data_IF_678648205096
#
_entry.id   IF_678648205096
#
_cell.length_a   1.000
_cell.length_b   1.000
_cell.length_c   1.000
_cell.angle_alpha   90.00
_cell.angle_beta   90.00
_cell.angle_gamma   90.00
#
_symmetry.space_group_name_H-M   'P 1'
#
loop_
_entity.id
_entity.type
_entity.pdbx_description
1 polymer ?
#
# COMPACT_ATOMS: atom_id res chain seq x y z
N UNK A 1 14.56 -3.01 61.03
CA UNK A 1 15.39 -2.07 60.45
C UNK A 1 15.04 -2.55 58.97
N UNK A 2 14.74 -0.57 58.97
CA UNK A 2 13.98 -0.31 57.91
C UNK A 2 14.92 1.03 57.23
N UNK A 3 15.09 0.88 55.80
CA UNK A 3 16.14 1.61 55.22
C UNK A 3 15.20 2.54 53.69
N UNK A 4 15.93 3.84 54.15
CA UNK A 4 14.64 4.83 53.01
C UNK A 4 15.70 5.60 52.29
N UNK A 5 15.60 6.04 50.98
CA UNK A 5 15.41 6.77 49.93
C UNK A 5 17.16 7.81 50.24
N UNK A 6 17.56 7.59 49.01
CA UNK A 6 18.57 9.13 48.11
C UNK A 6 18.42 8.48 46.42
N UNK A 7 17.74 9.53 45.82
CA UNK A 7 17.81 9.43 44.57
C UNK A 7 18.73 10.74 44.64
N UNK A 8 19.85 10.95 43.90
CA UNK A 8 20.09 12.01 42.64
C UNK A 8 20.31 12.30 41.60
N UNK A 9 19.93 13.20 40.76
CA UNK A 9 20.14 13.55 39.23
C UNK A 9 21.67 13.91 39.26
N UNK A 10 21.76 13.08 37.82
CA UNK A 10 22.88 13.86 37.01
C UNK A 10 22.78 15.04 35.78
N UNK A 11 23.26 15.95 35.69
CA UNK A 11 22.77 17.28 34.90
C UNK A 11 23.50 17.05 33.23
N UNK A 12 23.05 16.74 32.47
CA UNK A 12 23.52 16.25 30.94
C UNK A 12 23.27 17.79 30.54
N UNK A 13 23.41 19.09 31.00
CA UNK A 13 22.70 20.61 30.46
C UNK A 13 24.52 21.33 30.77
N UNK A 14 25.69 20.35 30.27
CA UNK A 14 26.85 21.41 29.99
C UNK A 14 27.32 21.10 29.05
N UNK A 15 26.97 20.03 27.78
CA UNK A 15 27.29 20.35 26.30
C UNK A 15 26.80 21.15 25.93
N UNK A 16 25.71 21.84 25.85
CA UNK A 16 24.60 22.92 24.52
C UNK A 16 25.45 24.15 24.49
N UNK A 17 26.70 24.30 24.92
CA UNK A 17 27.38 26.00 23.99
C UNK A 17 28.71 25.15 23.34
N UNK A 18 28.19 25.01 21.95
CA UNK A 18 28.82 25.58 21.04
C UNK A 18 27.93 25.70 19.69
N UNK A 19 28.10 27.15 18.77
CA UNK A 19 27.05 26.95 17.82
C UNK A 19 27.92 26.47 16.73
N UNK A 20 27.70 25.40 15.96
CA UNK A 20 28.88 25.36 14.49
C UNK A 20 27.32 25.74 13.57
N UNK A 21 27.24 26.79 13.23
CA UNK A 21 26.52 27.39 11.56
C UNK A 21 27.99 27.30 10.53
N UNK A 22 28.63 26.58 9.80
CA UNK A 22 28.91 26.28 8.51
C UNK A 22 28.96 24.81 8.30
N UNK A 23 28.27 24.61 7.04
CA UNK A 23 28.26 24.95 5.60
C UNK A 23 27.06 24.67 4.86
N UNK A 24 26.23 25.48 3.94
CA UNK A 24 25.73 25.53 3.19
C UNK A 24 26.31 24.75 1.91
N UNK A 25 25.86 23.99 0.91
CA UNK A 25 26.10 23.35 -0.11
C UNK A 25 27.00 21.91 -0.50
N UNK A 26 25.75 21.04 -0.59
CA UNK A 26 25.70 20.82 -1.80
C UNK A 26 24.70 19.16 -1.60
N UNK A 27 23.22 20.13 -1.94
CA UNK A 27 22.31 18.44 -2.56
C UNK A 27 22.30 18.72 -4.24
N UNK A 28 22.96 18.07 -4.72
CA UNK A 28 22.82 17.66 -6.07
C UNK A 28 23.92 16.48 -6.54
N UNK A 29 23.47 15.81 -7.18
CA UNK A 29 24.02 14.31 -7.92
C UNK A 29 23.96 12.71 -7.23
N UNK A 30 23.89 12.95 -6.13
CA UNK A 30 23.61 11.29 -5.39
C UNK A 30 22.43 10.43 -6.15
N UNK A 31 21.61 11.53 -6.77
CA UNK A 31 20.02 10.24 -7.41
C UNK A 31 20.16 9.96 -8.46
N UNK A 32 21.08 9.67 -9.28
CA UNK A 32 21.06 9.07 -10.49
C UNK A 32 21.77 7.72 -10.23
N UNK A 33 22.41 7.31 -9.00
CA UNK A 33 23.40 6.25 -8.90
C UNK A 33 22.63 4.47 -8.68
N UNK A 34 21.23 5.12 -8.28
CA UNK A 34 20.83 3.90 -7.05
C UNK A 34 19.36 3.48 -7.39
N UNK A 35 18.81 3.72 -8.49
CA UNK A 35 18.07 3.29 -9.75
C UNK A 35 17.99 2.19 -9.99
N UNK A 36 19.21 1.49 -10.64
CA UNK A 36 19.27 0.11 -11.32
C UNK A 36 19.29 -1.24 -10.36
N UNK A 37 19.33 -1.04 -8.71
CA UNK A 37 19.31 -2.36 -8.47
C UNK A 37 18.11 -2.99 -7.77
N UNK A 38 16.87 -2.17 -8.00
CA UNK A 38 15.40 -2.29 -7.18
C UNK A 38 14.42 -2.89 -8.55
N UNK A 39 14.24 -2.26 -9.41
CA UNK A 39 13.84 -2.56 -10.54
C UNK A 39 13.47 -4.02 -11.42
N UNK A 40 14.64 -4.48 -10.89
CA UNK A 40 14.49 -6.26 -11.37
C UNK A 40 14.18 -7.20 -10.52
N UNK A 41 14.06 -6.50 -9.43
CA UNK A 41 13.60 -8.00 -8.58
C UNK A 41 11.84 -7.66 -8.26
N UNK A 42 11.63 -5.96 -8.84
CA UNK A 42 9.94 -5.78 -8.68
C UNK A 42 9.77 -6.78 -10.04
N UNK A 43 9.91 -6.57 -11.35
CA UNK A 43 9.70 -7.23 -12.69
C UNK A 43 9.95 -8.65 -12.61
N UNK A 44 11.12 -9.40 -11.57
CA UNK A 44 11.10 -10.68 -11.67
C UNK A 44 9.74 -11.18 -10.97
N UNK A 45 9.38 -10.38 -9.58
CA UNK A 45 8.00 -10.79 -8.91
C UNK A 45 7.02 -10.50 -9.54
N UNK A 46 6.72 -9.52 -10.28
CA UNK A 46 5.68 -9.30 -10.80
C UNK A 46 5.56 -10.78 -12.32
N UNK A 47 6.46 -10.97 -12.61
CA UNK A 47 6.51 -11.64 -13.29
C UNK A 47 5.97 -13.25 -13.69
N UNK A 48 6.62 -14.09 -11.91
CA UNK A 48 6.08 -14.61 -11.45
C UNK A 48 5.11 -14.65 -10.55
N UNK A 49 4.31 -13.67 -9.98
CA UNK A 49 3.10 -13.36 -10.06
C UNK A 49 1.72 -13.65 -10.90
N UNK A 50 2.35 -13.22 -12.06
CA UNK A 50 1.73 -13.24 -13.19
C UNK A 50 2.09 -14.64 -13.98
N UNK A 51 2.48 -15.45 -13.86
CA UNK A 51 2.55 -16.93 -14.12
C UNK A 51 1.13 -17.38 -13.68
N UNK A 52 0.89 -17.50 -12.99
CA UNK A 52 -0.21 -18.37 -12.52
C UNK A 52 -1.41 -18.10 -13.30
N UNK A 53 -1.81 -16.68 -14.00
CA UNK A 53 -2.67 -16.36 -14.93
C UNK A 53 -2.35 -16.74 -16.09
N UNK A 54 -1.24 -16.84 -16.42
CA UNK A 54 -1.16 -17.25 -17.88
C UNK A 54 -1.31 -18.83 -18.18
N UNK A 55 -0.83 -19.93 -16.94
CA UNK A 55 -1.50 -21.00 -16.60
C UNK A 55 -3.04 -20.86 -16.95
N UNK A 56 -3.46 -20.03 -16.23
CA UNK A 56 -4.65 -20.07 -16.27
C UNK A 56 -5.77 -20.19 -17.74
N UNK A 57 -4.75 -18.96 -18.46
CA UNK A 57 -5.43 -18.76 -20.05
C UNK A 57 -4.62 -20.02 -20.42
N UNK A 58 -3.84 -21.10 -20.51
CA UNK A 58 -3.49 -22.12 -21.07
C UNK A 58 -4.50 -22.95 -20.75
N UNK A 59 -4.83 -23.28 -19.64
CA UNK A 59 -5.81 -24.76 -19.22
C UNK A 59 -7.07 -23.90 -20.07
N UNK A 60 -7.77 -22.59 -20.14
CA UNK A 60 -8.84 -22.19 -20.93
C UNK A 60 -9.09 -22.22 -22.63
N UNK A 61 -7.50 -22.13 -22.84
CA UNK A 61 -7.25 -22.31 -24.58
C UNK A 61 -7.31 -23.63 -24.80
N UNK A 62 -6.88 -24.78 -23.62
CA UNK A 62 -6.34 -25.82 -24.19
C UNK A 62 -7.28 -26.75 -25.44
N UNK A 63 -8.90 -26.71 -24.67
CA UNK A 63 -10.17 -27.42 -25.19
C UNK A 63 -10.33 -27.02 -26.99
N UNK A 64 -10.33 -25.90 -27.43
CA UNK A 64 -10.21 -25.46 -28.56
C UNK A 64 -9.47 -26.72 -29.89
N UNK A 65 -7.94 -26.24 -29.60
CA UNK A 65 -7.25 -26.71 -30.85
C UNK A 65 -7.01 -28.43 -30.57
N UNK A 66 -7.38 -28.79 -29.25
CA UNK A 66 -7.45 -30.74 -29.17
C UNK A 66 -8.64 -31.72 -29.83
N UNK A 67 -9.77 -30.91 -29.81
CA UNK A 67 -10.95 -31.40 -29.81
C UNK A 67 -11.13 -32.77 -31.50
N UNK A 68 -10.75 -32.05 -32.78
CA UNK A 68 -10.66 -33.53 -33.53
C UNK A 68 -9.49 -34.46 -32.91
N UNK A 69 -8.25 -33.87 -32.75
CA UNK A 69 -7.34 -34.95 -32.31
C UNK A 69 -7.35 -36.02 -31.71
N UNK A 70 -7.84 -35.77 -30.52
CA UNK A 70 -8.75 -36.09 -29.09
C UNK A 70 -10.05 -37.59 -29.48
N UNK A 71 -10.53 -36.70 -30.65
CA UNK A 71 -11.75 -37.83 -31.03
C UNK A 71 -11.18 -39.09 -31.86
N UNK A 72 -10.23 -38.63 -33.03
CA UNK A 72 -10.23 -39.43 -33.64
C UNK A 72 -8.76 -40.39 -33.13
N UNK A 73 -8.12 -40.03 -32.19
CA UNK A 73 -6.91 -40.91 -31.12
C UNK A 73 -7.99 -41.79 -30.18
N UNK A 74 -8.91 -41.10 -29.61
CA UNK A 74 -10.05 -42.03 -28.50
C UNK A 74 -11.28 -42.53 -29.52
N UNK A 75 -11.34 -43.11 -30.80
CA UNK A 75 -12.67 -42.76 -31.94
C UNK A 75 -14.10 -42.39 -31.02
N UNK A 76 -13.97 -41.50 -30.80
CA UNK A 76 -15.14 -40.52 -30.03
C UNK A 76 -16.04 -40.27 -30.82
N UNK A 77 -17.65 -40.31 -30.89
CA UNK A 77 -18.23 -39.37 -31.78
C UNK A 77 -18.23 -38.03 -30.92
N UNK A 78 -18.80 -37.43 -31.62
CA UNK A 78 -19.24 -35.94 -31.51
C UNK A 78 -20.01 -35.60 -30.16
N UNK A 79 -21.25 -37.06 -29.83
CA UNK A 79 -21.60 -37.11 -29.03
C UNK A 79 -21.06 -37.00 -27.35
N UNK A 80 -19.98 -37.98 -27.92
CA UNK A 80 -19.42 -39.08 -26.39
C UNK A 80 -18.79 -37.47 -26.13
N UNK A 81 -17.64 -37.20 -27.14
CA UNK A 81 -17.00 -35.89 -26.14
C UNK A 81 -17.89 -34.67 -25.88
N UNK A 82 -18.78 -34.43 -26.72
CA UNK A 82 -19.54 -33.71 -26.21
C UNK A 82 -19.68 -33.60 -24.70
N UNK A 83 -20.43 -35.05 -24.39
CA UNK A 83 -20.36 -35.32 -22.74
C UNK A 83 -18.77 -35.45 -22.17
N UNK A 84 -17.66 -35.39 -22.42
CA UNK A 84 -16.57 -35.31 -22.16
C UNK A 84 -16.25 -34.41 -21.59
N UNK A 85 -16.16 -32.76 -22.61
CA UNK A 85 -16.46 -31.62 -22.38
C UNK A 85 -17.48 -31.38 -21.41
N UNK A 86 -18.86 -31.67 -21.32
CA UNK A 86 -19.62 -31.30 -20.65
C UNK A 86 -19.26 -31.91 -19.22
N UNK A 87 -18.64 -33.40 -18.83
CA UNK A 87 -17.72 -33.72 -17.40
C UNK A 87 -16.88 -32.60 -16.98
N UNK A 88 -16.13 -32.21 -17.81
CA UNK A 88 -14.96 -31.55 -17.54
C UNK A 88 -15.38 -29.73 -17.23
N UNK A 89 -16.30 -29.51 -18.07
CA UNK A 89 -17.08 -28.14 -17.83
C UNK A 89 -17.33 -27.89 -16.61
N UNK A 90 -18.56 -29.46 -15.94
CA UNK A 90 -18.80 -29.45 -14.27
C UNK A 90 -17.73 -29.47 -13.61
N UNK A 91 -16.92 -30.40 -14.24
CA UNK A 91 -15.56 -30.53 -13.48
C UNK A 91 -15.20 -29.00 -13.01
N UNK A 92 -15.36 -28.02 -14.14
CA UNK A 92 -14.45 -26.83 -13.78
C UNK A 92 -14.99 -25.68 -13.22
N UNK A 93 -16.65 -25.69 -13.28
CA UNK A 93 -17.79 -25.71 -12.31
C UNK A 93 -17.66 -25.64 -10.81
N UNK A 94 -17.49 -27.15 -10.54
CA UNK A 94 -17.22 -27.69 -8.96
C UNK A 94 -16.40 -26.93 -8.69
N UNK A 95 -15.27 -27.29 -9.35
CA UNK A 95 -13.64 -26.64 -9.14
C UNK A 95 -14.01 -25.28 -9.07
N UNK A 96 -14.67 -24.41 -9.68
CA UNK A 96 -15.06 -22.95 -9.38
C UNK A 96 -15.67 -22.17 -8.55
N UNK A 97 -16.82 -23.57 -7.83
CA UNK A 97 -17.69 -23.04 -6.76
C UNK A 97 -17.16 -23.50 -5.64
N UNK A 98 -15.78 -24.51 -5.59
CA UNK A 98 -15.59 -25.07 -3.92
C UNK A 98 -14.39 -24.29 -4.31
N UNK A 99 -13.56 -24.07 -5.10
CA UNK A 99 -12.14 -23.27 -5.27
C UNK A 99 -12.52 -21.89 -5.47
N UNK A 100 -13.84 -21.70 -5.97
CA UNK A 100 -14.10 -20.16 -6.56
C UNK A 100 -13.65 -18.77 -6.12
N UNK A 101 -13.87 -18.98 -4.12
CA UNK A 101 -13.95 -17.68 -3.23
C UNK A 101 -12.67 -17.49 -3.32
N UNK A 102 -11.32 -19.09 -3.22
CA UNK A 102 -9.72 -19.05 -3.64
C UNK A 102 -9.17 -18.26 -4.73
N UNK A 103 -9.76 -19.37 -5.64
CA UNK A 103 -9.01 -18.83 -7.08
C UNK A 103 -9.38 -17.33 -7.67
N UNK A 104 -10.66 -16.50 -7.20
CA UNK A 104 -10.93 -15.21 -7.55
C UNK A 104 -10.67 -13.89 -6.62
N UNK A 105 -10.36 -14.64 -5.71
CA UNK A 105 -9.45 -13.62 -4.28
C UNK A 105 -7.89 -13.83 -4.81
N UNK A 106 -7.32 -14.94 -5.13
CA UNK A 106 -5.80 -15.12 -5.83
C UNK A 106 -5.76 -14.23 -6.84
N UNK A 107 -6.77 -14.51 -8.33
CA UNK A 107 -6.59 -13.80 -9.50
C UNK A 107 -6.89 -12.41 -9.77
N UNK A 108 -7.94 -12.19 -9.07
CA UNK A 108 -8.56 -10.74 -9.10
C UNK A 108 -8.05 -9.67 -8.21
N UNK A 109 -7.92 -10.31 -6.76
CA UNK A 109 -7.92 -9.49 -6.02
C UNK A 109 -6.24 -9.41 -5.83
N UNK A 110 -5.66 -10.83 -5.54
CA UNK A 110 -3.99 -10.77 -4.28
C UNK A 110 -2.96 -10.41 -5.58
N UNK A 111 -2.91 -11.02 -6.48
CA UNK A 111 -2.10 -10.90 -7.95
C UNK A 111 -2.02 -9.43 -7.92
N UNK A 112 -3.08 -8.37 -8.20
CA UNK A 112 -2.99 -7.30 -8.97
C UNK A 112 -2.91 -6.28 -7.50
N UNK A 113 -2.98 -6.70 -6.52
CA UNK A 113 -2.73 -6.03 -5.43
C UNK A 113 -1.49 -5.68 -4.38
N UNK A 114 -0.97 -7.52 -4.88
CA UNK A 114 0.59 -7.60 -4.57
C UNK A 114 1.91 -7.27 -5.71
N UNK A 115 1.08 -6.68 -7.01
CA UNK A 115 1.58 -6.13 -7.86
C UNK A 115 1.67 -4.45 -7.43
N UNK A 116 1.03 -4.31 -7.12
CA UNK A 116 0.49 -2.71 -6.44
C UNK A 116 0.82 -2.28 -5.62
N UNK A 117 1.44 -3.21 -4.32
CA UNK A 117 1.92 -3.25 -3.19
C UNK A 117 3.88 -3.02 -3.44
N UNK A 118 3.96 -3.72 -4.87
CA UNK A 118 5.68 -3.77 -4.87
C UNK A 118 6.01 -3.57 -5.77
N UNK A 119 5.04 -2.51 -6.88
CA UNK A 119 5.15 -1.79 -8.03
C UNK A 119 5.77 -0.18 -7.61
N UNK A 120 6.53 0.73 -7.98
CA UNK A 120 6.89 2.07 -8.21
C UNK A 120 5.82 2.81 -8.23
N UNK A 121 5.36 4.32 -8.21
CA UNK A 121 4.27 4.48 -8.18
C UNK A 121 3.82 4.66 -9.73
N UNK A 122 4.94 5.21 -10.55
CA UNK A 122 4.57 5.35 -12.00
C UNK A 122 4.52 4.25 -13.15
N UNK A 123 5.06 3.22 -12.67
CA UNK A 123 4.56 1.75 -12.92
C UNK A 123 3.55 0.77 -12.73
N UNK A 124 2.52 1.03 -11.47
CA UNK A 124 1.94 0.54 -10.80
C UNK A 124 0.67 0.10 -11.97
N UNK A 125 0.17 0.95 -12.42
CA UNK A 125 -0.95 0.75 -13.66
C UNK A 125 -0.28 -0.14 -14.40
N UNK A 126 0.66 0.04 -15.30
CA UNK A 126 1.30 -0.91 -16.07
C UNK A 126 1.72 -2.50 -15.61
N UNK A 127 2.16 -2.32 -14.78
CA UNK A 127 2.81 -3.86 -14.33
C UNK A 127 1.43 -4.57 -13.72
N UNK A 128 -0.12 -3.52 -13.16
CA UNK A 128 -1.55 -4.64 -12.97
C UNK A 128 -2.04 -5.11 -14.13
N UNK A 129 -1.64 -4.40 -15.55
CA UNK A 129 -2.57 -4.95 -16.80
C UNK A 129 -2.20 -5.78 -17.18
N UNK A 130 -0.55 -7.01 -16.64
CA UNK A 130 0.17 -7.38 -17.21
C UNK A 130 -0.72 -8.62 -17.02
N UNK A 131 -1.37 -8.61 -15.74
CA UNK A 131 -2.32 -9.99 -15.13
C UNK A 131 -3.33 -9.91 -16.39
N UNK A 132 -4.17 -9.52 -16.67
CA UNK A 132 -4.98 -9.67 -17.96
C UNK A 132 -4.43 -10.13 -19.33
N UNK A 133 -2.99 -9.35 -19.38
CA UNK A 133 -1.98 -9.55 -20.78
C UNK A 133 -2.51 -11.21 -21.05
N UNK A 134 -1.47 -11.41 -19.47
CA UNK A 134 -0.79 -12.70 -19.35
C UNK A 134 -1.94 -13.96 -19.57
N UNK A 135 -3.04 -13.51 -19.17
CA UNK A 135 -4.23 -14.72 -19.48
C UNK A 135 -4.71 -14.80 -20.82
N UNK A 136 -4.81 -13.67 -21.91
CA UNK A 136 -5.18 -13.73 -23.01
C UNK A 136 -3.93 -14.29 -23.90
N UNK A 137 -2.58 -14.24 -23.60
CA UNK A 137 -1.15 -14.47 -23.92
C UNK A 137 -1.34 -15.86 -23.69
N UNK A 138 -2.07 -16.73 -22.96
CA UNK A 138 -2.00 -17.42 -22.39
C UNK A 138 -3.02 -18.97 -23.01
N UNK A 139 -4.37 -18.30 -23.89
CA UNK A 139 -5.53 -18.72 -24.11
C UNK A 139 -4.77 -18.69 -25.51
N UNK A 140 -4.26 -17.59 -25.96
CA UNK A 140 -3.36 -17.35 -27.48
C UNK A 140 -2.43 -18.66 -27.92
N UNK A 141 -1.79 -18.72 -27.07
CA UNK A 141 -0.96 -19.78 -26.99
C UNK A 141 -1.04 -21.01 -27.11
N UNK A 142 -2.12 -21.49 -26.11
CA UNK A 142 -2.51 -22.62 -25.97
C UNK A 142 -3.59 -23.08 -27.82
N UNK A 143 -4.08 -21.75 -27.71
CA UNK A 143 -4.92 -21.81 -29.01
C UNK A 143 -3.65 -22.60 -30.64
N UNK A 144 -2.26 -21.70 -30.33
CA UNK A 144 -1.04 -22.35 -31.69
C UNK A 144 -0.63 -22.84 -31.24
N UNK A 145 -0.40 -23.28 -30.05
CA UNK A 145 0.77 -25.07 -29.66
C UNK A 145 -0.07 -26.02 -30.16
N UNK A 146 -1.42 -26.14 -29.86
CA UNK A 146 -2.36 -27.26 -29.84
C UNK A 146 -2.53 -27.61 -31.60
N UNK A 147 -2.19 -26.20 -32.54
CA UNK A 147 -2.50 -26.40 -34.06
C UNK A 147 -1.11 -27.81 -34.42
N UNK A 148 0.19 -26.79 -33.61
CA UNK A 148 1.18 -27.42 -34.17
C UNK A 148 1.78 -29.10 -33.67
N UNK A 149 1.49 -29.23 -32.05
CA UNK A 149 1.79 -30.63 -31.17
C UNK A 149 0.39 -31.58 -31.07
N UNK A 150 0.70 -32.36 -30.87
CA UNK A 150 -0.07 -33.43 -30.37
C UNK A 150 -0.95 -33.13 -28.89
N UNK A 151 -2.08 -33.34 -28.74
CA UNK A 151 -2.98 -32.89 -27.20
C UNK A 151 -1.98 -33.20 -26.22
N UNK A 152 -1.78 -34.66 -26.08
CA UNK A 152 -1.12 -34.83 -25.25
C UNK A 152 0.43 -34.26 -24.65
N UNK A 153 0.85 -33.79 -25.63
CA UNK A 153 2.29 -33.27 -25.70
C UNK A 153 2.20 -31.51 -25.10
N UNK A 154 0.62 -31.45 -25.19
CA UNK A 154 0.00 -29.84 -25.22
C UNK A 154 -0.26 -30.00 -23.96
N UNK A 155 -0.79 -31.06 -23.48
CA UNK A 155 -1.22 -31.38 -21.79
C UNK A 155 -0.24 -31.00 -21.11
N UNK A 156 1.32 -31.48 -21.44
CA UNK A 156 2.53 -31.42 -20.60
C UNK A 156 3.02 -29.93 -20.28
N UNK A 157 2.67 -29.28 -21.40
CA UNK A 157 2.86 -27.55 -21.59
C UNK A 157 2.46 -26.96 -20.51
N UNK A 158 1.19 -27.34 -19.43
CA UNK A 158 0.95 -26.95 -18.68
C UNK A 158 2.15 -26.99 -17.28
N UNK A 159 2.87 -27.84 -17.59
CA UNK A 159 3.36 -28.54 -16.36
C UNK A 159 4.68 -27.32 -16.49
N UNK A 160 4.96 -26.94 -17.18
CA UNK A 160 6.41 -25.38 -17.13
C UNK A 160 5.78 -24.09 -16.06
N UNK A 161 4.28 -23.41 -16.66
CA UNK A 161 4.29 -22.73 -15.96
C UNK A 161 4.15 -22.90 -13.89
N UNK A 162 3.56 -24.02 -13.50
CA UNK A 162 3.75 -24.67 -12.75
C UNK A 162 5.21 -24.89 -11.32
N UNK A 163 6.46 -25.18 -12.52
CA UNK A 163 7.63 -25.42 -12.10
C UNK A 163 8.08 -23.88 -12.09
N UNK A 164 8.04 -22.91 -13.10
CA UNK A 164 8.32 -21.87 -12.64
C UNK A 164 7.67 -21.24 -11.50
N UNK A 165 6.37 -21.37 -11.84
CA UNK A 165 6.07 -20.83 -9.67
C UNK A 165 6.24 -20.97 -8.93
N UNK A 166 6.38 -22.19 -8.74
CA UNK A 166 6.99 -22.98 -7.54
C UNK A 166 8.34 -22.66 -7.43
N UNK A 167 9.28 -22.46 -8.34
CA UNK A 167 10.76 -21.85 -7.95
C UNK A 167 11.19 -20.67 -8.17
N UNK A 168 10.10 -19.70 -8.39
CA UNK A 168 10.18 -18.36 -8.62
C UNK A 168 9.56 -18.01 -6.89
N UNK A 169 8.77 -18.72 -6.21
CA UNK A 169 8.41 -18.69 -4.68
C UNK A 169 9.28 -18.44 -4.03
N UNK A 170 10.90 -19.14 -4.14
CA UNK A 170 11.79 -18.81 -3.42
C UNK A 170 12.51 -17.14 -3.20
N UNK A 171 12.17 -17.05 -4.39
CA UNK A 171 13.12 -16.03 -4.55
C UNK A 171 12.21 -14.20 -4.11
N UNK A 172 10.58 -14.13 -4.72
CA UNK A 172 9.72 -13.34 -4.37
C UNK A 172 9.87 -13.17 -2.58
N UNK A 173 9.63 -11.82 -2.36
CA UNK A 173 9.33 -11.88 -1.17
C UNK A 173 8.02 -11.56 -0.67
N UNK A 174 7.51 -12.01 0.22
CA UNK A 174 6.23 -11.66 1.26
C UNK A 174 5.92 -10.64 0.74
N UNK A 175 4.46 -10.66 1.35
CA UNK A 175 3.60 -9.41 1.16
C UNK A 175 3.99 -8.37 1.92
N UNK A 176 4.71 -7.13 1.65
CA UNK A 176 4.77 -6.29 2.78
C UNK A 176 3.62 -5.81 3.73
N UNK A 177 2.31 -5.65 3.41
CA UNK A 177 1.65 -5.49 3.82
C UNK A 177 0.95 -6.96 4.79
N UNK A 178 1.10 -8.05 4.17
CA UNK A 178 0.44 -9.30 5.10
C UNK A 178 1.97 -8.93 6.18
N UNK A 179 2.66 -8.81 5.89
CA UNK A 179 3.97 -9.06 7.02
C UNK A 179 3.87 -7.67 8.02
N UNK A 180 3.50 -6.38 7.86
CA UNK A 180 2.94 -5.55 7.95
C UNK A 180 1.54 -5.85 9.19
N UNK A 181 0.79 -6.34 8.69
CA UNK A 181 -0.79 -6.82 9.48
C UNK A 181 -0.07 -7.93 10.45
N UNK A 182 0.92 -9.14 10.37
CA UNK A 182 1.40 -10.02 11.29
C UNK A 182 2.21 -9.72 12.53
N UNK A 183 3.11 -8.53 11.87
CA UNK A 183 3.55 -7.77 13.09
C UNK A 183 5.06 -8.51 12.93
N UNK A 184 5.55 -8.55 11.49
CA UNK A 184 6.85 -9.58 11.16
C UNK A 184 7.61 -8.45 10.95
N UNK A 185 8.19 -7.56 12.14
CA UNK A 185 9.49 -6.13 11.08
C UNK A 185 10.01 -6.53 10.48
N UNK A 186 11.57 -7.83 10.73
CA UNK A 186 12.69 -7.99 10.31
C UNK A 186 12.34 -8.62 8.63
N UNK A 187 11.39 -9.36 8.63
CA UNK A 187 10.90 -9.42 7.47
C UNK A 187 9.90 -8.62 6.47
N UNK A 188 9.70 -8.02 7.48
CA UNK A 188 9.30 -6.64 6.56
C UNK A 188 9.80 -5.69 5.85
N UNK A 189 11.23 -5.40 6.99
CA UNK A 189 12.02 -4.59 6.24
C UNK A 189 12.90 -5.05 5.04
N UNK A 190 13.44 -6.28 5.93
CA UNK A 190 14.06 -6.84 4.54
C UNK A 190 13.34 -7.36 3.34
N UNK A 191 11.77 -7.40 3.02
CA UNK A 191 11.24 -7.57 1.96
C UNK A 191 11.05 -6.24 1.48
N UNK A 192 10.76 -4.56 2.13
CA UNK A 192 11.33 -3.94 1.45
C UNK A 192 12.22 -3.29 0.84
N UNK A 193 13.34 -3.75 1.65
CA UNK A 193 15.12 -3.14 0.90
C UNK A 193 14.89 -4.22 -0.52
N UNK A 194 14.81 -5.26 -0.19
CA UNK A 194 14.47 -6.05 -1.23
C UNK A 194 13.82 -5.87 -2.48
N UNK A 195 12.97 -5.14 -2.47
CA UNK A 195 12.14 -4.35 -3.39
C UNK A 195 12.50 -2.99 -3.87
N UNK A 196 12.64 -2.12 -2.78
CA UNK A 196 12.92 -0.66 -2.52
C UNK A 196 14.59 -0.22 -2.98
N UNK A 197 15.61 -0.86 -2.62
CA UNK A 197 16.75 -0.12 -2.10
C UNK A 197 16.98 -0.23 -0.77
N UNK A 198 18.29 -0.06 -0.48
CA UNK A 198 18.22 0.18 0.68
C UNK A 198 18.28 1.43 1.85
N UNK A 199 18.34 2.24 0.94
CA UNK A 199 17.53 3.52 1.13
C UNK A 199 15.87 3.52 1.07
N UNK A 200 15.16 2.65 1.42
CA UNK A 200 13.53 2.55 1.14
C UNK A 200 13.03 2.87 2.82
N UNK A 201 12.00 4.03 2.77
CA UNK A 201 11.59 5.22 3.44
C UNK A 201 10.11 3.94 4.12
N UNK A 202 10.98 3.01 5.48
CA UNK A 202 10.12 2.05 6.23
C UNK A 202 9.09 2.84 6.49
N UNK A 203 9.01 4.44 7.23
CA UNK A 203 8.10 4.67 7.96
C UNK A 203 7.16 5.42 7.34
N UNK A 204 7.46 5.87 5.52
CA UNK A 204 6.39 6.42 4.78
C UNK A 204 5.22 5.06 4.08
N UNK A 205 6.04 3.75 4.08
CA UNK A 205 5.26 2.74 3.42
C UNK A 205 4.63 2.10 4.29
N UNK A 206 4.87 2.35 5.99
CA UNK A 206 4.19 2.24 7.45
C UNK A 206 3.02 2.65 7.43
N UNK A 207 3.18 4.01 7.07
CA UNK A 207 2.30 5.38 7.40
C UNK A 207 0.88 5.39 6.20
N UNK A 208 1.02 4.39 4.86
CA UNK A 208 -0.19 3.67 4.50
C UNK A 208 -0.69 2.57 4.92
N UNK A 209 -0.30 1.85 5.98
CA UNK A 209 -0.94 1.12 6.40
C UNK A 209 -2.04 0.99 7.93
N UNK A 210 -2.91 1.22 7.89
CA UNK A 210 -3.81 1.92 8.96
C UNK A 210 -3.99 0.67 9.90
N UNK A 211 -2.21 -0.16 10.80
CA UNK A 211 -2.63 -0.51 11.62
C UNK A 211 -1.94 -0.55 12.89
N UNK A 212 -2.77 -0.14 14.16
CA UNK A 212 -2.39 0.17 15.25
C UNK A 212 -0.74 -0.49 15.63
N UNK A 213 -0.52 -1.47 15.30
CA UNK A 213 0.61 -2.50 15.81
C UNK A 213 1.84 -1.99 15.36
N UNK A 214 1.32 -1.18 13.64
CA UNK A 214 2.99 -0.66 12.93
C UNK A 214 2.99 0.10 13.53
N UNK A 215 2.49 0.99 13.50
CA UNK A 215 3.12 2.27 14.21
C UNK A 215 3.52 2.52 15.79
N UNK A 216 3.10 1.64 16.38
CA UNK A 216 4.13 1.67 17.93
C UNK A 216 5.23 0.55 17.82
N UNK A 217 5.31 -0.09 16.51
CA UNK A 217 6.77 -0.53 16.29
C UNK A 217 7.55 0.08 15.58
N UNK A 218 6.98 1.20 14.67
CA UNK A 218 7.79 2.26 14.16
C UNK A 218 8.72 3.15 14.90
N UNK A 219 7.82 3.25 15.98
CA UNK A 219 7.77 4.44 16.88
C UNK A 219 9.23 3.69 18.01
N UNK A 220 9.34 2.92 17.98
CA UNK A 220 10.26 1.31 18.79
C UNK A 220 11.54 1.36 18.26
N UNK A 221 11.40 1.59 16.88
CA UNK A 221 12.90 1.18 15.25
C UNK A 221 13.39 2.86 15.73
N UNK A 222 12.45 3.96 15.72
CA UNK A 222 13.17 4.99 15.96
C UNK A 222 13.67 5.74 17.11
N UNK A 223 13.61 4.99 18.56
CA UNK A 223 13.60 5.28 19.75
C UNK A 223 14.94 4.19 19.99
N UNK A 224 14.64 3.36 19.37
CA UNK A 224 15.51 1.69 19.63
C UNK A 224 17.53 2.54 18.74
N UNK A 225 17.23 3.23 17.61
CA UNK A 225 18.18 3.25 16.79
C UNK A 225 18.98 5.08 17.61
N UNK A 226 18.47 5.61 18.23
CA UNK A 226 18.78 6.89 18.00
C UNK A 226 19.25 7.58 17.32
N UNK A 227 18.46 7.85 16.21
CA UNK A 227 17.89 8.59 15.10
C UNK A 227 17.91 10.18 15.59
N UNK A 228 18.46 10.91 14.88
CA UNK A 228 17.84 12.54 15.32
C UNK A 228 16.81 12.38 14.85
N UNK A 229 15.80 12.69 15.51
CA UNK A 229 14.25 13.21 14.69
C UNK A 229 14.36 14.24 14.19
N UNK A 230 15.02 14.56 13.41
CA UNK A 230 14.25 15.49 12.26
C UNK A 230 13.15 15.48 12.35
N UNK A 231 12.53 17.08 11.87
CA UNK A 231 11.02 17.38 11.48
C UNK A 231 10.49 16.93 10.86
N UNK A 232 11.03 16.30 9.79
CA UNK A 232 10.29 15.87 8.61
C UNK A 232 9.89 14.24 9.38
N UNK A 233 11.23 13.33 10.32
CA UNK A 233 10.55 11.89 10.84
C UNK A 233 9.45 11.98 11.74
N UNK A 234 9.20 13.59 12.69
CA UNK A 234 8.64 13.94 13.72
C UNK A 234 6.85 14.00 13.08
N UNK A 235 6.60 14.73 12.10
CA UNK A 235 5.88 14.88 11.24
C UNK A 235 5.11 13.26 10.60
N UNK A 236 6.16 12.95 10.35
CA UNK A 236 5.77 11.12 9.47
C UNK A 236 5.24 10.57 11.03
N UNK A 237 5.81 10.36 11.98
CA UNK A 237 5.62 9.34 13.03
C UNK A 237 3.99 10.36 13.84
N UNK A 238 3.85 11.30 13.74
CA UNK A 238 3.06 12.15 14.40
C UNK A 238 0.91 11.75 13.34
N UNK A 239 1.89 11.39 12.30
CA UNK A 239 0.52 10.86 10.73
C UNK A 239 0.45 9.73 11.12
N UNK A 240 1.46 8.76 11.30
CA UNK A 240 1.18 7.22 11.51
C UNK A 240 0.12 7.27 12.54
N UNK A 241 0.49 8.02 13.89
CA UNK A 241 -0.27 7.46 15.05
C UNK A 241 -1.45 8.10 14.53
N UNK A 242 -1.65 9.78 14.02
CA UNK A 242 -2.95 9.83 13.85
C UNK A 242 -4.13 9.09 13.08
N UNK A 243 -3.19 8.11 12.24
CA UNK A 243 -3.96 7.01 10.76
C UNK A 243 -4.29 6.02 12.03
N UNK A 244 -3.23 5.61 13.16
CA UNK A 244 -3.62 4.40 14.02
C UNK A 244 -4.24 5.02 15.05
N UNK A 245 -5.00 5.92 15.13
CA UNK A 245 -6.49 6.35 16.31
C UNK A 245 -5.20 6.38 17.60
N UNK A 246 -4.40 6.67 17.76
CA UNK A 246 -3.31 6.29 18.86
C UNK A 246 -3.27 8.01 19.30
N UNK A 247 -4.44 8.72 19.40
CA UNK A 247 -3.66 10.01 19.57
C UNK A 247 -3.16 10.76 20.86
N UNK A 248 -3.01 9.72 21.68
CA UNK A 248 -2.17 10.27 22.91
C UNK A 248 -1.11 10.24 22.53
N UNK A 249 -0.27 9.10 21.49
CA UNK A 249 0.73 8.91 21.26
C UNK A 249 1.24 10.39 20.35
N UNK A 250 -0.13 10.98 19.11
CA UNK A 250 0.41 11.51 18.20
C UNK A 250 0.30 12.90 19.39
N UNK A 251 0.04 13.21 20.32
CA UNK A 251 0.13 14.60 20.88
C UNK A 251 1.04 14.35 21.41
N UNK A 252 1.57 13.33 22.10
CA UNK A 252 2.91 13.52 23.00
C UNK A 252 4.33 13.79 21.86
N UNK A 253 3.91 13.23 21.02
CA UNK A 253 5.11 13.63 19.77
C UNK A 253 5.14 14.57 19.19
N UNK A 254 4.10 15.49 18.87
CA UNK A 254 3.43 16.86 18.67
C UNK A 254 4.22 17.78 19.65
N UNK A 255 4.12 17.74 21.24
CA UNK A 255 3.93 17.96 22.03
C UNK A 255 5.85 18.13 22.41
N UNK A 256 6.53 16.91 22.04
CA UNK A 256 8.33 16.62 22.32
C UNK A 256 8.97 17.23 20.87
N UNK A 257 7.99 18.08 19.99
CA UNK A 257 9.03 18.94 19.18
C UNK A 257 9.45 19.58 19.37
N UNK A 258 10.55 20.14 19.17
CA UNK A 258 11.17 21.59 19.75
C UNK A 258 10.70 23.02 18.44
N UNK A 259 10.60 22.62 17.41
CA UNK A 259 9.96 23.16 16.57
C UNK A 259 8.87 22.32 15.59
N UNK A 260 8.00 23.38 15.49
CA UNK A 260 6.46 22.97 14.67
C UNK A 260 6.85 23.96 13.52
N UNK A 261 6.24 23.19 12.60
CA UNK A 261 5.88 23.50 10.80
C UNK A 261 4.33 23.30 10.67
N UNK A 262 3.56 24.16 9.72
CA UNK A 262 2.15 24.01 9.73
C UNK A 262 2.03 22.76 8.87
N UNK A 263 2.68 22.14 8.46
CA UNK A 263 2.41 20.16 8.38
C UNK A 263 2.35 19.25 9.26
N UNK A 264 3.12 20.28 10.31
CA UNK A 264 2.94 19.12 11.61
C UNK A 264 1.30 19.49 12.13
N UNK A 265 1.21 20.74 12.53
CA UNK A 265 -0.30 21.40 13.05
C UNK A 265 -1.32 20.65 12.38
N UNK A 266 -1.31 20.36 10.41
CA UNK A 266 -2.09 19.94 9.63
C UNK A 266 -2.00 18.92 10.05
N UNK A 267 -1.13 17.94 9.83
CA UNK A 267 -1.20 16.56 10.21
C UNK A 267 -2.37 16.04 11.63
N UNK A 268 -1.81 16.61 12.55
CA UNK A 268 -2.45 16.33 13.94
C UNK A 268 -4.35 17.03 13.52
N UNK A 269 -4.39 17.83 12.93
CA UNK A 269 -6.17 18.69 12.85
C UNK A 269 -6.47 17.36 12.30
N UNK A 270 -6.06 17.00 11.09
CA UNK A 270 -6.42 16.12 9.97
C UNK A 270 -7.13 14.59 10.40
N UNK A 271 -5.87 14.24 11.18
CA UNK A 271 -5.90 13.18 12.13
C UNK A 271 -6.97 12.56 13.33
N UNK A 272 -7.15 13.96 14.01
CA UNK A 272 -8.25 13.72 14.96
C UNK A 272 -9.72 14.20 14.32
N UNK A 273 -9.53 15.01 12.98
CA UNK A 273 -10.24 15.26 12.08
C UNK A 273 -11.50 13.57 11.15
N UNK A 274 -10.26 13.04 10.78
CA UNK A 274 -10.40 12.04 10.33
C UNK A 274 -11.39 10.59 10.83
N UNK A 275 -11.03 10.71 12.51
CA UNK A 275 -11.69 10.14 13.04
C UNK A 275 -13.00 10.26 13.96
N UNK A 276 -13.23 11.55 13.74
CA UNK A 276 -14.70 11.98 14.21
C UNK A 276 -14.72 12.65 15.46
N UNK A 277 -13.57 12.83 15.97
CA UNK A 277 -13.19 13.62 17.06
C UNK A 277 -13.08 15.41 16.19
N UNK A 278 -14.40 15.71 16.04
CA UNK A 278 -14.37 16.86 14.76
C UNK A 278 -14.23 17.95 16.05
N UNK A 279 -14.62 18.16 17.35
CA UNK A 279 -14.63 19.13 18.29
C UNK A 279 -13.35 19.54 18.49
N UNK A 280 -12.58 18.44 18.77
CA UNK A 280 -11.04 18.79 18.98
C UNK A 280 -9.88 18.52 18.36
N UNK A 281 -10.33 18.33 16.68
CA UNK A 281 -9.94 19.09 15.60
C UNK A 281 -9.92 20.74 15.52
N UNK A 282 -11.09 20.77 15.94
CA UNK A 282 -11.27 22.42 15.70
C UNK A 282 -10.26 23.37 16.56
N UNK A 283 -10.71 22.52 18.10
CA UNK A 283 -9.64 23.67 19.13
C UNK A 283 -7.85 23.18 18.99
N UNK A 284 -7.48 22.13 18.29
CA UNK A 284 -6.55 22.30 18.14
C UNK A 284 -6.07 23.35 16.83
N UNK A 285 -7.03 23.61 15.91
CA UNK A 285 -7.29 24.64 15.02
C UNK A 285 -6.70 25.99 15.29
N UNK A 286 -7.82 26.11 17.11
CA UNK A 286 -7.73 27.57 17.72
C UNK A 286 -5.94 27.37 18.35
N UNK A 287 -5.60 26.87 18.66
CA UNK A 287 -4.67 26.75 19.65
C UNK A 287 -2.97 27.25 18.39
N UNK A 288 -3.24 26.62 17.20
CA UNK A 288 -2.15 27.01 16.04
C UNK A 288 -2.27 28.16 15.86
N UNK A 289 -3.06 28.76 15.60
CA UNK A 289 -3.54 30.26 15.65
C UNK A 289 -2.79 31.29 16.55
N UNK A 290 -3.59 30.52 18.28
CA UNK A 290 -3.15 31.44 18.86
C UNK A 290 -1.32 31.09 19.28
N UNK A 291 -0.91 30.09 18.85
CA UNK A 291 0.87 30.02 18.66
C UNK A 291 1.27 30.82 17.50
N UNK A 292 0.32 31.83 16.70
CA UNK A 292 0.88 32.57 15.71
C UNK A 292 1.05 32.27 14.32
N UNK A 293 0.93 30.26 14.28
CA UNK A 293 0.61 29.83 12.97
C UNK A 293 -0.39 30.36 12.15
N UNK A 294 -0.03 31.10 10.75
CA UNK A 294 -1.24 31.52 10.03
C UNK A 294 -1.67 30.31 9.26
N UNK A 295 -2.67 29.60 9.24
CA UNK A 295 -3.81 28.94 8.00
C UNK A 295 -3.53 28.57 6.82
N UNK A 296 -2.80 27.90 6.04
CA UNK A 296 -2.89 28.01 4.82
C UNK A 296 -4.20 27.37 4.45
N UNK A 297 -3.88 26.92 2.89
CA UNK A 297 -4.66 26.76 2.11
C UNK A 297 -4.94 24.97 2.52
N UNK A 298 -4.29 24.14 3.22
CA UNK A 298 -4.41 22.57 3.40
C UNK A 298 -4.87 23.10 4.93
N UNK A 299 -4.59 23.82 5.61
CA UNK A 299 -5.23 23.88 7.17
C UNK A 299 -6.89 24.59 6.66
N UNK A 300 -7.19 25.10 5.71
CA UNK A 300 -8.36 25.70 6.07
C UNK A 300 -9.06 24.47 5.17
N UNK A 301 -9.04 23.31 4.23
CA UNK A 301 -9.48 22.65 3.63
C UNK A 301 -10.04 21.45 4.94
N UNK A 302 -8.67 21.40 5.85
CA UNK A 302 -8.94 20.54 6.32
C UNK A 302 -9.98 20.86 7.49
N UNK A 303 -10.14 22.18 7.52
CA UNK A 303 -11.37 22.83 8.66
C UNK A 303 -12.49 22.88 8.25
N UNK A 304 -12.55 22.92 6.75
CA UNK A 304 -13.68 22.65 6.23
C UNK A 304 -14.55 21.46 5.76
N UNK A 305 -13.78 19.97 5.44
CA UNK A 305 -13.78 19.09 5.70
C UNK A 305 -14.96 18.49 7.53
N UNK A 306 -13.95 19.24 8.50
CA UNK A 306 -14.02 18.73 9.69
C UNK A 306 -15.56 19.36 9.77
N UNK A 307 -15.60 20.82 9.84
CA UNK A 307 -16.97 21.31 9.68
C UNK A 307 -18.23 20.51 8.99
N UNK A 308 -18.27 20.09 7.80
CA UNK A 308 -18.70 19.30 6.66
C UNK A 308 -19.29 17.67 7.69
N UNK A 309 -18.43 17.55 7.71
CA UNK A 309 -18.53 15.98 8.61
C UNK A 309 -19.19 16.31 9.86
N UNK A 310 -19.05 17.10 10.71
CA UNK A 310 -20.38 18.03 11.73
C UNK A 310 -21.67 18.34 11.31
N UNK A 311 -21.69 18.13 9.88
CA UNK A 311 -22.79 18.81 9.57
C UNK A 311 -23.37 20.16 9.56
N UNK A 312 -22.34 21.07 9.81
CA UNK A 312 -22.21 22.46 9.66
C UNK A 312 -21.84 23.13 8.50
N UNK A 313 -22.23 23.05 7.50
CA UNK A 313 -21.72 23.03 6.45
C UNK A 313 -21.69 24.27 6.04
N UNK A 314 -22.56 25.54 6.95
CA UNK A 314 -22.71 26.85 6.48
C UNK A 314 -21.57 27.38 7.16
N UNK A 315 -21.06 26.92 7.88
CA UNK A 315 -19.15 26.95 8.83
C UNK A 315 -18.32 27.30 7.51
N UNK A 316 -18.66 25.72 7.16
CA UNK A 316 -17.37 25.17 5.89
C UNK A 316 -17.69 26.38 4.76
N UNK A 317 -19.06 27.08 4.42
CA UNK A 317 -18.80 27.54 3.46
C UNK A 317 -18.25 29.39 3.27
N UNK A 318 -18.69 29.86 4.79
CA UNK A 318 -18.38 30.77 4.86
C UNK A 318 -16.30 30.68 5.54
N UNK A 319 -15.55 29.44 5.49
CA UNK A 319 -14.19 29.05 5.27
C UNK A 319 -13.79 29.52 4.15
N UNK A 320 -14.95 29.04 2.96
CA UNK A 320 -14.77 28.71 1.57
C UNK A 320 -14.46 29.94 0.83
N UNK A 321 -15.37 31.04 1.44
CA UNK A 321 -15.61 32.57 1.49
C UNK A 321 -14.22 33.13 0.96
N UNK A 322 -13.81 32.89 2.04
CA UNK A 322 -12.23 33.10 2.87
C UNK A 322 -11.52 33.02 1.70
N UNK A 323 -11.14 32.22 0.89
CA UNK A 323 -10.14 31.62 0.42
C UNK A 323 -10.11 32.17 -1.05
N UNK A 324 -8.95 33.33 -1.57
CA UNK A 324 -8.84 33.91 -2.44
C UNK A 324 -8.59 33.04 -3.59
N UNK A 325 -8.31 32.21 -3.76
CA UNK A 325 -8.15 31.11 -5.18
C UNK A 325 -8.98 29.53 -4.87
N UNK A 326 -10.02 29.13 -4.55
CA UNK A 326 -11.02 28.01 -4.63
C UNK A 326 -10.34 27.13 -6.04
N UNK A 327 -9.63 26.12 -5.36
CA UNK A 327 -9.12 25.49 -7.12
C UNK A 327 -10.32 24.18 -6.31
N UNK A 328 -10.33 23.59 -7.71
CA UNK A 328 -10.99 21.90 -7.37
C UNK A 328 -11.23 20.97 -6.47
N UNK A 329 -9.75 20.75 -4.91
CA UNK A 329 -10.04 20.47 -4.06
C UNK A 329 -11.04 21.53 -3.10
N UNK A 330 -11.02 22.11 -2.87
CA UNK A 330 -12.04 22.97 -2.46
C UNK A 330 -13.80 22.87 -2.74
N UNK A 331 -13.84 22.92 -3.85
CA UNK A 331 -15.20 22.66 -4.64
C UNK A 331 -15.21 21.37 -4.32
N UNK A 332 -15.15 20.20 -4.29
CA UNK A 332 -14.94 18.51 -4.32
C UNK A 332 -15.41 18.56 -2.58
N UNK A 333 -14.61 19.54 -1.89
CA UNK A 333 -14.85 19.00 -0.91
C UNK A 333 -16.19 19.28 -0.23
N UNK A 334 -16.52 20.62 -0.44
CA UNK A 334 -18.21 21.29 -0.04
C UNK A 334 -18.76 20.50 -0.18
N UNK A 335 -19.03 20.10 -1.89
CA UNK A 335 -19.92 19.07 -2.70
C UNK A 335 -19.97 17.50 -1.81
N UNK A 336 -18.88 17.01 -1.48
CA UNK A 336 -18.38 15.83 -0.61
C UNK A 336 -19.51 15.95 0.59
N UNK A 337 -19.44 17.20 0.82
CA UNK A 337 -20.14 17.50 2.61
C UNK A 337 -21.55 17.83 2.64
N UNK A 338 -21.91 18.32 1.14
CA UNK A 338 -23.33 18.53 1.35
C UNK A 338 -24.10 16.95 0.71
N UNK A 339 -23.47 16.64 -0.06
CA UNK A 339 -23.76 15.10 -0.65
C UNK A 339 -24.24 14.27 0.53
N UNK A 340 -23.34 14.38 1.51
CA UNK A 340 -23.46 13.55 3.20
C UNK A 340 -24.71 13.66 4.06
N UNK A 341 -24.71 15.27 4.10
CA UNK A 341 -26.17 16.12 4.70
C UNK A 341 -27.43 15.83 3.85
N UNK A 342 -27.16 15.75 2.81
CA UNK A 342 -28.99 15.04 1.54
C UNK A 342 -28.83 13.62 1.76
N UNK A 343 -28.36 12.86 2.81
CA UNK A 343 -28.61 11.22 3.00
C UNK A 343 -29.09 11.14 4.16
N UNK A 344 -29.28 11.93 4.93
CA UNK A 344 -29.66 11.97 6.26
C UNK A 344 -31.08 12.49 6.43
#
# INVERSE_FOLDING_TARGET
MAIENGYQEHTVTEDLENPLLTEHEKVDESEKGAEKGSIGMVLLSTAVATCGSFEFGLCVGYSAPTQPAIREDLHLSLAEYSLFGSIVAIGAMVGAITSGKISDSIGRKWVPVFVAEIAPTNLRGGLTTLNQLMIVTGVSTAYLLGTLITWRLLALTGIVPCVVILFGLFFIPESPRWLAKTGKHKEFEAALRKLRGEDADVLRACAQFRNFKVGIQVHTCVVTYRAELNLQVRNSLSDVYSKCKDFESARRVFSQMAERDLLSWNSLISGYGCNGFLQLALELLGTMRLEGFEPDFVTWKIAMDVYCRMGQCDEAWKIFEQIEEANIISWTTLISGYSRIGKA
#
